data_IF_694972918550
#
_entry.id   IF_694972918550
#
_cell.length_a   1.000
_cell.length_b   1.000
_cell.length_c   1.000
_cell.angle_alpha   90.00
_cell.angle_beta   90.00
_cell.angle_gamma   90.00
#
_symmetry.space_group_name_H-M   'P 1'
#
loop_
_entity.id
_entity.type
_entity.pdbx_description
1 polymer ?
#
# COMPACT_ATOMS: atom_id res chain seq x y z
N UNK A 1 14.49 14.58 3.54
CA UNK A 1 14.53 12.99 3.55
C UNK A 1 13.52 12.38 2.44
N UNK A 2 14.59 12.54 1.04
CA UNK A 2 13.73 11.77 0.06
C UNK A 2 14.32 10.50 -0.87
N UNK A 3 15.14 9.59 0.29
CA UNK A 3 15.31 8.13 -0.51
C UNK A 3 14.23 7.48 -0.66
N UNK A 4 13.34 7.27 0.86
CA UNK A 4 12.35 6.36 0.46
C UNK A 4 11.06 6.52 -0.39
N UNK A 5 10.80 8.15 -1.00
CA UNK A 5 10.11 8.53 -1.65
C UNK A 5 10.48 7.33 -3.14
N UNK A 6 12.13 8.36 -3.44
CA UNK A 6 12.28 7.87 -4.56
C UNK A 6 12.69 6.16 -5.00
N UNK A 7 12.58 5.39 -3.95
CA UNK A 7 12.81 3.97 -3.87
C UNK A 7 11.65 3.64 -3.88
N UNK A 8 10.00 4.02 -3.29
CA UNK A 8 8.84 3.83 -3.73
C UNK A 8 8.18 4.20 -5.45
N UNK A 9 8.56 5.10 -5.65
CA UNK A 9 8.35 5.09 -7.43
C UNK A 9 8.95 4.33 -8.35
N UNK A 10 10.56 4.26 -7.92
CA UNK A 10 11.26 3.01 -8.64
C UNK A 10 10.85 1.49 -8.62
N UNK A 11 10.14 1.61 -7.57
CA UNK A 11 10.02 0.14 -7.24
C UNK A 11 8.50 -0.30 -7.28
N UNK A 12 7.54 0.88 -8.07
CA UNK A 12 6.06 0.57 -8.38
C UNK A 12 6.10 -0.73 -9.25
N UNK A 13 6.78 -1.02 -10.44
CA UNK A 13 6.86 -1.91 -11.31
C UNK A 13 6.84 -3.01 -10.40
N UNK A 14 7.85 -3.26 -9.79
CA UNK A 14 7.87 -4.92 -9.09
C UNK A 14 6.65 -4.71 -7.91
N UNK A 15 6.09 -4.17 -7.22
CA UNK A 15 5.34 -4.14 -6.63
C UNK A 15 4.13 -4.74 -7.45
N UNK A 16 3.72 -4.37 -8.65
CA UNK A 16 2.92 -4.54 -9.82
C UNK A 16 2.52 -5.69 -10.51
N UNK A 17 3.96 -6.46 -10.57
CA UNK A 17 4.72 -7.64 -11.09
C UNK A 17 4.39 -8.44 -9.95
N UNK A 18 4.23 -8.14 -8.31
CA UNK A 18 4.10 -9.10 -7.33
C UNK A 18 2.77 -9.17 -7.16
N UNK A 19 1.57 -8.15 -7.68
CA UNK A 19 0.27 -8.38 -7.08
C UNK A 19 -0.47 -9.13 -8.31
N UNK A 20 0.32 -9.09 -9.49
CA UNK A 20 -0.42 -9.70 -10.32
C UNK A 20 -0.06 -11.59 -10.57
N UNK A 21 1.18 -11.28 -10.10
CA UNK A 21 2.01 -12.87 -9.94
C UNK A 21 0.94 -13.98 -8.11
N UNK A 22 0.87 -12.77 -7.33
CA UNK A 22 0.40 -12.83 -6.22
C UNK A 22 -0.48 -11.78 -5.72
N UNK A 23 -1.79 -12.18 -6.49
CA UNK A 23 -3.18 -11.22 -5.69
C UNK A 23 -3.72 -10.69 -4.28
N UNK A 24 -3.29 -12.19 -3.77
CA UNK A 24 -3.24 -11.75 -2.16
C UNK A 24 -2.00 -11.95 -0.96
N UNK A 25 -1.23 -11.02 -1.80
CA UNK A 25 0.01 -10.59 -1.67
C UNK A 25 -0.40 -8.94 -0.89
N UNK A 26 -0.16 -9.27 0.73
CA UNK A 26 -0.82 -8.32 1.38
C UNK A 26 0.58 -7.01 1.66
N UNK A 27 1.77 -7.38 2.09
CA UNK A 27 2.97 -6.56 1.92
C UNK A 27 3.29 -6.02 0.32
N UNK A 28 2.77 -6.24 -0.64
CA UNK A 28 3.40 -6.09 -2.00
C UNK A 28 2.10 -4.86 -2.36
N UNK A 29 0.88 -4.78 -1.92
CA UNK A 29 -0.76 -4.14 -1.94
C UNK A 29 0.11 -2.76 -1.40
N UNK A 30 0.27 -2.90 0.33
CA UNK A 30 0.92 -1.86 1.15
C UNK A 30 1.80 -1.26 0.61
N UNK A 31 2.85 -1.79 -0.15
CA UNK A 31 3.98 -1.13 -0.57
C UNK A 31 3.30 -0.12 -2.09
N UNK A 32 2.89 -1.43 -2.71
CA UNK A 32 1.92 -0.44 -4.03
C UNK A 32 1.40 0.69 -3.82
N UNK A 33 0.47 0.73 -2.61
CA UNK A 33 -0.36 1.62 -2.00
C UNK A 33 0.47 3.04 -1.62
N UNK A 34 1.42 3.02 -0.65
CA UNK A 34 2.62 3.90 -0.67
C UNK A 34 3.40 4.19 -1.71
N UNK A 35 3.41 3.57 -2.70
CA UNK A 35 3.72 4.08 -4.37
C UNK A 35 3.11 4.84 -5.01
N UNK A 36 1.85 4.84 -4.83
CA UNK A 36 0.55 5.45 -5.71
C UNK A 36 0.62 6.58 -4.89
N UNK A 37 0.66 6.53 -3.69
CA UNK A 37 0.30 7.98 -3.26
C UNK A 37 1.09 9.42 -3.63
N UNK A 38 1.99 9.34 -4.00
CA UNK A 38 2.30 10.69 -4.78
C UNK A 38 1.95 11.19 -6.23
N UNK A 39 1.21 10.09 -6.65
CA UNK A 39 1.14 9.90 -8.37
C UNK A 39 -0.41 9.82 -8.87
N UNK A 40 -1.26 8.88 -7.89
CA UNK A 40 -2.13 8.15 -8.61
C UNK A 40 -2.90 8.24 -6.79
N UNK A 41 -3.43 8.96 -5.71
CA UNK A 41 -4.28 8.37 -4.51
C UNK A 41 -5.51 7.95 -4.72
N UNK A 42 -6.42 7.72 -5.73
CA UNK A 42 -7.17 6.65 -6.40
C UNK A 42 -7.03 5.66 -6.04
N UNK A 43 -5.53 4.95 -6.77
CA UNK A 43 -5.31 4.31 -6.79
C UNK A 43 -4.63 2.98 -5.46
N UNK A 44 -3.98 4.59 -4.67
CA UNK A 44 -3.35 4.50 -3.47
C UNK A 44 -4.33 3.94 -2.18
N UNK A 45 -5.41 4.57 -2.26
CA UNK A 45 -6.78 4.09 -2.07
C UNK A 45 -7.25 2.76 -1.67
N UNK A 46 -7.56 2.24 -3.32
CA UNK A 46 -8.12 1.19 -3.36
C UNK A 46 -6.79 0.23 -3.26
N UNK A 47 -5.70 -0.09 -3.10
CA UNK A 47 -4.44 -0.44 -2.56
C UNK A 47 -4.35 -0.78 -1.21
N UNK A 48 -4.91 0.15 -0.44
CA UNK A 48 -5.04 -0.08 1.00
C UNK A 48 -6.04 -0.72 1.81
N UNK A 49 -7.33 -0.14 0.77
CA UNK A 49 -8.41 -1.22 1.16
C UNK A 49 -8.26 -2.60 1.19
N UNK A 50 -7.33 -3.23 -0.39
CA UNK A 50 -7.27 -4.26 -0.40
C UNK A 50 -6.31 -5.20 0.50
N UNK A 51 -5.29 -4.21 1.08
CA UNK A 51 -4.43 -4.47 1.98
C UNK A 51 -5.00 -4.80 3.56
N UNK A 52 -5.97 -3.98 3.91
CA UNK A 52 -6.64 -4.44 5.21
C UNK A 52 -7.89 -5.38 4.72
N UNK A 53 -8.31 -5.72 3.73
CA UNK A 53 -8.98 -6.69 3.79
C UNK A 53 -8.44 -8.07 3.95
N UNK A 54 -7.00 -8.35 3.21
CA UNK A 54 -6.27 -9.48 3.00
C UNK A 54 -5.53 -9.68 4.58
N UNK A 55 -5.51 -8.39 5.60
CA UNK A 55 -4.47 -8.87 7.26
C UNK A 55 -5.66 -8.41 8.19
N UNK A 56 -7.11 -8.49 7.78
CA UNK A 56 -8.31 -8.00 8.91
C UNK A 56 -7.84 -9.33 9.88
N UNK A 57 -7.84 -9.18 10.86
CA UNK A 57 -7.75 -10.19 12.36
C UNK A 57 -6.57 -10.53 12.22
N UNK A 58 -5.05 -9.89 11.85
CA UNK A 58 -3.69 -10.77 11.79
C UNK A 58 -3.01 -9.76 12.75
N UNK A 59 -3.08 -10.21 13.79
CA UNK A 59 -1.81 -9.38 15.20
C UNK A 59 -0.26 -8.78 14.85
N UNK A 60 -0.03 -9.80 13.82
CA UNK A 60 1.11 -9.26 13.65
C UNK A 60 1.64 -8.28 12.58
N UNK A 61 0.46 -7.73 12.01
CA UNK A 61 0.57 -6.45 11.04
C UNK A 61 -0.58 -4.85 11.34
N UNK A 62 -0.89 -5.65 12.95
CA UNK A 62 -1.64 -3.90 13.46
C UNK A 62 -0.88 -2.63 13.45
N UNK A 63 0.38 -2.68 13.43
CA UNK A 63 1.05 -1.35 13.13
C UNK A 63 0.64 -0.66 11.47
N UNK A 64 1.08 -1.77 10.93
CA UNK A 64 1.24 -1.49 9.13
C UNK A 64 -0.99 -1.12 8.77
N UNK A 65 -1.56 -1.79 9.64
CA UNK A 65 -3.09 -1.45 9.45
C UNK A 65 -3.33 -0.29 10.33
N UNK A 66 -2.80 0.16 11.30
CA UNK A 66 -2.88 1.77 11.92
C UNK A 66 -2.57 2.63 10.89
N UNK A 67 -1.43 2.63 10.36
CA UNK A 67 -1.10 3.04 9.42
C UNK A 67 -1.48 3.50 8.28
N UNK A 68 -1.90 2.36 7.12
CA UNK A 68 -3.28 2.00 6.39
C UNK A 68 -4.51 3.09 6.61
N UNK A 69 -4.92 3.05 7.55
CA UNK A 69 -5.80 3.29 7.57
C UNK A 69 -5.91 4.81 8.05
N UNK A 70 -5.32 5.24 8.70
CA UNK A 70 -4.30 7.34 8.95
C UNK A 70 -4.00 7.53 7.19
N UNK A 71 -3.62 6.57 6.66
CA UNK A 71 -3.70 7.36 4.94
C UNK A 71 -4.57 7.03 4.30
N UNK A 72 -5.36 6.00 4.69
CA UNK A 72 -6.77 6.05 3.71
C UNK A 72 -7.59 7.46 3.91
N UNK A 73 -7.84 7.71 5.76
CA UNK A 73 -8.50 8.98 5.97
C UNK A 73 -7.51 10.37 5.41
N UNK A 74 -6.67 10.25 4.94
CA UNK A 74 -5.67 11.49 4.62
C UNK A 74 -6.22 11.46 3.05
N UNK A 75 -6.19 10.40 2.68
CA UNK A 75 -6.35 10.28 1.04
C UNK A 75 -7.82 10.77 0.54
N UNK A 76 -8.90 10.23 1.49
CA UNK A 76 -10.53 11.10 1.30
C UNK A 76 -11.03 12.13 1.79
N UNK A 77 -9.81 13.47 2.48
CA UNK A 77 -10.09 14.33 2.82
C UNK A 77 -9.68 14.97 1.82
#
# INVERSE_FOLDING_TARGET
MYRKLGDKTNALASFEKAVTLRPNYPIARYNLAEAYEPTNPKRALSEYETYLALVEGIPDEADRIALAQQRIKALKQ
#
